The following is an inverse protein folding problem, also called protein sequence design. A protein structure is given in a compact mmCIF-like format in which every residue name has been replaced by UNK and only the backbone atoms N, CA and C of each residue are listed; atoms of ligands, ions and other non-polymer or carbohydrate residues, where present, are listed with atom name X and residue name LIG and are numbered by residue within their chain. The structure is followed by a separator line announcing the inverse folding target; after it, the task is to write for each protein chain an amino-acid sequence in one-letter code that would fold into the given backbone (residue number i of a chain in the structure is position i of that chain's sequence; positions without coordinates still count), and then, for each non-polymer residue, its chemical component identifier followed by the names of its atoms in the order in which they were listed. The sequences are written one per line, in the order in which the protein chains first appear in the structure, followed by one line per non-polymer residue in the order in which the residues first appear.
data_IF_734761172489
#
_entry.id   IF_734761172489
#
_cell.length_a   1.000
_cell.length_b   1.000
_cell.length_c   1.000
_cell.angle_alpha   90.00
_cell.angle_beta   90.00
_cell.angle_gamma   90.00
#
_symmetry.space_group_name_H-M   'P 1'
#
loop_
_entity.id
_entity.type
_entity.pdbx_description
1 polymer ?
#
# COMPACT_ATOMS: atom_id res chain seq x y z
N UNK A 1 -60.40 -10.43 -9.86
CA UNK A 1 -59.01 -9.07 -9.91
C UNK A 1 -58.41 -9.76 -8.99
N UNK A 2 -58.43 -9.73 -7.70
CA UNK A 2 -58.16 -10.45 -6.49
C UNK A 2 -56.58 -11.21 -6.75
N UNK A 3 -57.79 -12.43 -7.48
CA UNK A 3 -56.86 -13.55 -7.51
C UNK A 3 -55.86 -13.53 -8.93
N UNK A 4 -55.81 -12.72 -9.95
CA UNK A 4 -55.31 -12.65 -11.27
C UNK A 4 -53.91 -12.01 -10.14
N UNK A 5 -53.95 -10.90 -9.73
CA UNK A 5 -52.63 -10.49 -9.13
C UNK A 5 -52.22 -11.29 -8.33
N UNK A 6 -52.97 -11.78 -7.67
CA UNK A 6 -51.63 -12.82 -6.76
C UNK A 6 -51.04 -13.97 -7.50
N UNK A 7 -52.00 -13.96 -8.82
CA UNK A 7 -50.90 -15.29 -9.38
C UNK A 7 -49.94 -14.66 -10.14
N UNK A 8 -49.83 -13.16 -10.87
CA UNK A 8 -48.59 -12.43 -11.42
C UNK A 8 -47.72 -12.33 -9.79
N UNK A 9 -48.49 -11.37 -8.82
CA UNK A 9 -47.18 -11.81 -7.62
C UNK A 9 -46.36 -12.70 -7.70
N UNK A 10 -46.95 -14.19 -7.38
CA UNK A 10 -46.46 -15.49 -7.43
C UNK A 10 -45.46 -15.75 -8.82
N UNK A 11 -45.99 -15.38 -9.89
CA UNK A 11 -44.63 -15.73 -11.13
C UNK A 11 -43.71 -14.88 -11.03
N UNK A 12 -43.78 -14.05 -10.82
CA UNK A 12 -42.40 -12.38 -10.24
C UNK A 12 -41.52 -13.23 -9.07
N UNK A 13 -42.27 -13.31 -8.14
CA UNK A 13 -41.24 -14.40 -6.95
C UNK A 13 -40.83 -15.24 -7.80
N UNK A 14 -40.91 -16.02 -8.34
CA UNK A 14 -40.09 -17.34 -8.91
C UNK A 14 -39.42 -16.43 -9.81
N UNK A 15 -39.61 -15.70 -11.06
CA UNK A 15 -38.83 -15.50 -11.51
C UNK A 15 -37.35 -15.09 -10.97
N UNK A 16 -37.37 -14.30 -10.15
CA UNK A 16 -36.17 -14.32 -8.95
C UNK A 16 -35.75 -15.22 -8.38
N UNK A 17 -35.38 -16.46 -8.89
CA UNK A 17 -34.73 -17.57 -8.39
C UNK A 17 -33.72 -17.48 -8.86
N UNK A 18 -32.99 -16.43 -9.08
CA UNK A 18 -31.58 -17.11 -9.46
C UNK A 18 -30.78 -18.03 -8.82
N UNK A 19 -30.74 -18.94 -9.42
CA UNK A 19 -29.70 -19.88 -9.19
C UNK A 19 -28.82 -19.77 -9.81
N UNK A 20 -27.67 -18.67 -8.67
CA UNK A 20 -26.36 -18.70 -8.69
C UNK A 20 -25.47 -20.12 -8.39
N UNK A 21 -25.62 -20.53 -10.02
CA UNK A 21 -24.55 -22.08 -10.13
C UNK A 21 -23.13 -21.39 -9.84
N UNK A 22 -23.06 -22.01 -8.58
CA UNK A 22 -21.67 -21.97 -8.22
C UNK A 22 -20.62 -22.47 -9.25
N UNK A 23 -19.58 -21.66 -9.88
CA UNK A 23 -19.04 -22.53 -10.81
C UNK A 23 -18.12 -23.11 -9.76
N UNK A 24 -17.91 -23.80 -9.38
CA UNK A 24 -16.23 -24.40 -8.72
C UNK A 24 -15.47 -25.01 -10.11
N UNK A 25 -14.58 -23.57 -10.27
CA UNK A 25 -13.56 -23.86 -10.91
C UNK A 25 -12.49 -24.81 -10.58
N UNK A 26 -12.56 -25.93 -10.69
CA UNK A 26 -11.10 -26.67 -10.02
C UNK A 26 -9.59 -25.97 -10.64
N UNK A 27 -9.28 -25.12 -9.91
CA UNK A 27 -8.01 -24.49 -10.37
C UNK A 27 -6.82 -25.53 -9.83
N UNK A 28 -6.00 -25.98 -10.66
CA UNK A 28 -4.74 -26.41 -9.99
C UNK A 28 -3.75 -25.71 -8.98
N UNK A 29 -3.87 -26.07 -7.89
CA UNK A 29 -2.74 -25.82 -6.84
C UNK A 29 -1.98 -25.43 -7.49
N UNK A 30 -2.08 -23.84 -7.32
CA UNK A 30 -0.61 -23.16 -7.94
C UNK A 30 0.69 -23.45 -7.00
N UNK A 31 1.91 -23.41 -7.50
CA UNK A 31 3.04 -23.16 -6.93
C UNK A 31 3.01 -22.09 -5.81
N UNK A 32 3.31 -22.28 -4.23
CA UNK A 32 3.68 -21.73 -3.11
C UNK A 32 4.96 -20.86 -3.42
N UNK A 33 5.07 -19.62 -3.69
CA UNK A 33 6.10 -19.02 -3.27
C UNK A 33 6.77 -18.12 -2.25
N UNK A 34 7.67 -18.04 -1.94
CA UNK A 34 8.02 -16.85 -0.47
C UNK A 34 7.80 -15.80 -1.08
N UNK A 35 6.99 -14.79 0.02
CA UNK A 35 6.43 -13.56 -0.57
C UNK A 35 7.07 -12.50 0.72
N UNK A 36 8.03 -11.61 0.23
CA UNK A 36 8.64 -10.56 0.95
C UNK A 36 7.73 -9.32 0.86
N UNK A 37 7.54 -8.68 1.82
CA UNK A 37 7.04 -7.21 2.37
C UNK A 37 7.71 -6.70 3.09
N UNK A 38 8.99 -6.04 2.69
CA UNK A 38 9.83 -5.19 3.15
C UNK A 38 9.91 -3.41 2.74
N UNK A 39 9.92 -2.95 3.89
CA UNK A 39 9.94 -1.73 3.79
C UNK A 39 10.73 -1.03 4.85
N UNK A 40 11.80 -0.37 4.54
CA UNK A 40 12.59 0.64 4.98
C UNK A 40 12.28 2.11 4.90
N UNK A 41 12.24 2.81 6.39
CA UNK A 41 11.66 4.09 6.35
C UNK A 41 12.28 5.12 7.24
N UNK A 42 12.05 6.21 6.70
CA UNK A 42 12.80 7.51 7.46
C UNK A 42 12.08 7.70 8.99
N UNK A 43 10.90 6.70 9.35
CA UNK A 43 10.49 7.10 10.51
C UNK A 43 11.49 6.17 11.46
N UNK A 44 11.35 6.92 12.61
CA UNK A 44 11.92 6.65 14.26
C UNK A 44 11.61 4.92 14.22
N UNK A 45 12.59 4.35 15.05
CA UNK A 45 12.00 3.16 15.96
C UNK A 45 11.98 1.61 14.82
N UNK A 46 11.19 1.07 15.53
CA UNK A 46 11.54 -0.50 14.95
C UNK A 46 11.12 -0.71 13.61
N UNK A 47 12.15 -0.95 12.60
CA UNK A 47 11.51 -1.45 10.90
C UNK A 47 11.18 -2.84 11.23
N UNK A 48 10.01 -3.02 10.55
CA UNK A 48 9.33 -4.31 10.52
C UNK A 48 9.31 -5.15 8.64
N UNK A 49 10.36 -6.24 8.67
CA UNK A 49 9.78 -7.08 7.54
C UNK A 49 8.57 -8.29 7.50
N UNK A 50 7.95 -8.43 6.57
CA UNK A 50 7.19 -9.65 6.94
C UNK A 50 7.65 -10.46 5.61
N UNK A 51 7.86 -11.65 6.02
CA UNK A 51 8.26 -12.91 4.80
C UNK A 51 7.34 -14.18 4.75
N UNK A 52 6.46 -14.26 4.03
CA UNK A 52 5.69 -15.15 4.06
C UNK A 52 5.58 -16.26 2.90
N UNK A 53 4.68 -16.86 2.93
CA UNK A 53 4.57 -18.20 1.55
C UNK A 53 2.65 -17.61 1.18
N UNK A 54 3.12 -17.47 -0.73
CA UNK A 54 1.86 -17.43 -1.07
C UNK A 54 1.03 -18.79 -0.51
N UNK A 55 -0.44 -18.27 -1.01
CA UNK A 55 -1.63 -19.17 -0.64
C UNK A 55 -2.12 -19.19 -1.90
N UNK A 56 -3.21 -20.13 -2.22
CA UNK A 56 -4.09 -20.90 -3.66
C UNK A 56 -4.86 -19.49 -3.25
N UNK A 57 -5.16 -18.57 -4.46
CA UNK A 57 -5.82 -17.54 -4.56
C UNK A 57 -7.61 -18.13 -3.95
N UNK A 58 -7.96 -19.17 -3.93
CA UNK A 58 -9.15 -19.55 -2.92
C UNK A 58 -9.00 -19.90 -1.40
N UNK A 59 -7.83 -19.88 -0.94
CA UNK A 59 -7.47 -20.28 0.40
C UNK A 59 -7.31 -18.51 0.79
N UNK A 60 -8.50 -18.72 2.27
CA UNK A 60 -8.78 -17.08 2.64
C UNK A 60 -8.05 -17.12 4.00
N UNK A 61 -6.70 -18.33 4.59
CA UNK A 61 -6.36 -18.59 5.67
C UNK A 61 -5.80 -17.55 5.58
N UNK A 62 -4.68 -16.97 6.74
CA UNK A 62 -3.52 -15.97 6.86
C UNK A 62 -2.17 -17.22 6.33
N UNK A 63 -1.92 -16.54 5.61
CA UNK A 63 -0.18 -16.41 4.80
C UNK A 63 0.59 -17.12 6.39
N UNK A 64 1.31 -18.28 5.53
CA UNK A 64 2.18 -18.62 6.93
C UNK A 64 3.82 -17.92 6.25
N UNK A 65 4.28 -17.48 7.97
CA UNK A 65 5.06 -16.77 7.95
C UNK A 65 6.66 -17.81 7.76
N UNK A 66 7.55 -17.23 6.84
CA UNK A 66 8.88 -18.16 7.55
C UNK A 66 9.41 -17.23 7.99
N UNK A 67 10.14 -17.96 9.40
CA UNK A 67 10.54 -17.60 10.50
C UNK A 67 12.56 -17.78 10.41
N UNK A 68 12.79 -19.02 9.26
CA UNK A 68 13.99 -19.81 9.26
C UNK A 68 14.74 -18.60 8.49
N UNK A 69 15.09 -17.85 7.62
CA UNK A 69 15.54 -16.98 7.26
C UNK A 69 16.55 -16.26 7.79
N UNK A 70 18.11 -15.67 6.92
CA UNK A 70 18.51 -14.65 7.33
C UNK A 70 18.23 -13.42 6.82
N UNK A 71 18.34 -12.40 7.06
CA UNK A 71 17.74 -10.99 6.36
C UNK A 71 18.78 -9.94 6.98
N UNK A 72 19.80 -9.71 6.35
CA UNK A 72 20.61 -8.36 6.42
C UNK A 72 19.94 -7.46 5.64
N UNK A 73 20.41 -6.07 5.73
CA UNK A 73 20.10 -4.69 5.42
C UNK A 73 21.65 -4.24 5.50
N UNK A 74 22.60 -3.76 3.54
CA UNK A 74 23.17 -3.35 3.72
C UNK A 74 22.77 -1.67 3.67
N UNK A 75 23.20 -0.70 4.15
CA UNK A 75 23.38 0.92 3.80
C UNK A 75 24.09 0.80 3.07
N UNK A 76 24.52 0.75 1.31
CA UNK A 76 25.51 0.67 0.67
C UNK A 76 26.42 1.93 0.64
N UNK A 77 25.79 3.08 0.72
CA UNK A 77 26.37 4.49 0.87
C UNK A 77 27.31 4.86 2.17
N UNK A 78 26.64 4.50 3.49
CA UNK A 78 27.25 4.48 4.88
C UNK A 78 28.08 3.59 4.95
N UNK A 79 28.08 2.18 4.35
CA UNK A 79 29.04 0.64 4.44
C UNK A 79 28.57 0.18 5.33
N UNK A 80 27.19 0.34 6.06
CA UNK A 80 26.73 0.04 7.39
C UNK A 80 25.83 -1.04 7.20
N UNK A 81 25.74 -1.96 7.93
CA UNK A 81 24.72 -3.36 7.71
C UNK A 81 24.07 -3.38 9.20
N UNK A 82 22.81 -4.11 9.07
CA UNK A 82 21.76 -3.95 9.77
C UNK A 82 21.24 -5.60 9.63
N UNK A 83 21.38 -6.49 10.83
CA UNK A 83 20.87 -7.88 10.73
C UNK A 83 19.45 -7.88 11.36
N UNK A 84 18.65 -8.10 11.15
CA UNK A 84 17.19 -8.33 11.44
C UNK A 84 16.87 -9.68 12.15
N UNK A 85 16.10 -9.55 13.33
CA UNK A 85 15.71 -10.43 14.21
C UNK A 85 14.54 -11.04 13.60
N UNK A 86 14.24 -12.10 13.91
CA UNK A 86 12.65 -12.77 13.79
C UNK A 86 12.10 -13.05 14.93
N UNK A 87 10.77 -12.18 15.20
CA UNK A 87 10.04 -11.97 16.27
C UNK A 87 8.82 -11.72 15.71
N UNK A 88 8.02 -12.25 16.89
CA UNK A 88 6.42 -12.22 16.66
C UNK A 88 5.48 -12.34 15.21
N UNK A 89 6.22 -12.59 14.32
CA UNK A 89 5.81 -12.98 12.76
C UNK A 89 6.74 -12.14 12.19
N UNK A 90 7.46 -10.95 12.41
CA UNK A 90 8.21 -10.42 11.61
C UNK A 90 9.42 -10.52 11.72
N UNK A 91 10.83 -9.73 10.54
CA UNK A 91 11.81 -9.47 10.80
C UNK A 91 11.93 -8.46 11.54
N UNK A 92 12.78 -7.73 12.58
CA UNK A 92 12.65 -6.49 13.27
C UNK A 92 13.78 -6.44 13.47
N UNK A 93 14.16 -4.93 13.19
CA UNK A 93 15.65 -4.82 13.43
C UNK A 93 15.09 -3.14 14.24
N UNK A 94 15.60 -3.52 15.47
CA UNK A 94 15.70 -1.80 16.38
C UNK A 94 17.19 -0.95 16.41
N UNK A 95 16.99 0.24 15.88
CA UNK A 95 17.61 0.98 15.85
C UNK A 95 18.09 2.09 17.32
N UNK A 96 16.93 1.92 17.68
CA UNK A 96 17.10 2.25 19.33
C UNK A 96 15.85 3.52 19.31
N UNK A 97 15.69 3.90 20.43
CA UNK A 97 14.79 5.13 20.75
C UNK A 97 15.35 6.78 20.31
N UNK A 98 14.06 6.98 19.00
CA UNK A 98 14.23 7.93 18.03
C UNK A 98 15.24 8.31 17.21
N UNK A 99 15.89 6.59 17.12
CA UNK A 99 16.59 6.42 15.99
C UNK A 99 16.18 5.99 14.67
N UNK A 100 16.81 6.38 13.38
CA UNK A 100 16.17 5.73 12.19
C UNK A 100 17.24 4.84 11.50
N UNK A 101 17.08 4.23 10.38
CA UNK A 101 17.87 2.81 9.75
C UNK A 101 17.75 3.83 8.41
N UNK A 102 16.88 4.63 7.80
CA UNK A 102 16.68 5.05 6.90
C UNK A 102 16.83 6.64 6.96
N UNK A 103 18.06 6.70 5.94
CA UNK A 103 18.88 8.45 5.94
C UNK A 103 18.18 8.59 3.98
N UNK A 104 17.75 9.60 3.85
CA UNK A 104 17.28 10.07 2.82
C UNK A 104 18.70 10.82 1.94
N UNK A 105 18.93 10.08 1.13
CA UNK A 105 19.74 9.94 -0.42
C UNK A 105 20.63 8.74 -0.29
N UNK A 106 20.12 8.03 0.38
CA UNK A 106 21.03 6.25 0.75
C UNK A 106 20.50 5.03 -0.53
N UNK A 107 21.18 4.73 -0.67
CA UNK A 107 21.22 3.65 -1.23
C UNK A 107 21.22 2.03 -0.43
N UNK A 108 20.45 1.36 -0.13
CA UNK A 108 19.97 0.36 0.47
C UNK A 108 19.66 -1.02 -0.09
N UNK A 109 20.45 -1.96 0.11
CA UNK A 109 20.57 -3.54 -0.11
C UNK A 109 19.96 -4.64 0.58
N UNK A 110 19.00 -5.07 0.64
CA UNK A 110 18.67 -6.27 1.39
C UNK A 110 19.25 -7.16 1.06
N UNK A 111 19.91 -8.14 1.62
CA UNK A 111 19.51 -9.79 1.24
C UNK A 111 19.65 -10.69 2.32
N UNK A 112 19.07 -11.46 1.68
CA UNK A 112 17.72 -12.42 2.32
C UNK A 112 18.81 -13.85 2.04
N UNK A 113 19.10 -14.46 3.02
CA UNK A 113 19.04 -16.32 2.63
C UNK A 113 17.82 -16.89 3.31
N UNK A 114 17.77 -17.59 2.26
CA UNK A 114 16.38 -18.47 2.42
C UNK A 114 16.85 -20.12 1.96
N UNK A 115 16.61 -21.01 3.03
CA UNK A 115 17.30 -22.68 2.42
C UNK A 115 18.54 -22.73 2.12
N UNK A 116 19.22 -22.90 0.91
CA UNK A 116 20.10 -22.60 0.32
C UNK A 116 20.72 -21.68 -0.52
N UNK A 117 19.28 -20.76 -1.33
CA UNK A 117 19.56 -19.79 -2.11
C UNK A 117 19.56 -18.07 -1.10
N UNK A 118 20.61 -16.99 -2.33
CA UNK A 118 20.39 -16.35 -1.88
C UNK A 118 19.75 -15.17 -2.57
N UNK A 119 18.91 -13.98 -2.12
CA UNK A 119 18.24 -13.05 -2.58
C UNK A 119 18.78 -11.59 -2.82
N UNK A 120 18.99 -10.96 -3.81
CA UNK A 120 19.35 -9.46 -3.21
C UNK A 120 18.35 -8.33 -3.82
N UNK A 121 17.71 -7.43 -3.27
CA UNK A 121 17.24 -6.37 -4.26
C UNK A 121 17.54 -5.35 -3.57
N UNK A 122 17.74 -4.05 -4.22
CA UNK A 122 18.02 -2.44 -3.99
C UNK A 122 17.05 -1.70 -4.12
N UNK A 123 17.06 -0.57 -3.27
CA UNK A 123 16.05 0.36 -3.40
C UNK A 123 17.13 1.85 -2.90
N UNK A 124 16.44 2.99 -3.27
CA UNK A 124 16.88 4.04 -2.52
C UNK A 124 15.85 5.11 -1.70
N UNK A 125 16.38 5.84 -0.45
CA UNK A 125 15.29 6.41 0.11
C UNK A 125 15.48 8.11 -0.52
N UNK A 126 14.59 8.17 -1.65
CA UNK A 126 14.15 9.71 -2.26
C UNK A 126 13.98 10.68 -1.50
N UNK A 127 14.05 11.77 -1.86
CA UNK A 127 13.91 13.53 -1.11
C UNK A 127 12.03 13.23 -0.65
N UNK A 128 11.47 13.93 0.11
CA UNK A 128 10.16 14.01 0.65
C UNK A 128 9.80 15.69 0.77
N UNK A 129 8.87 16.02 0.65
CA UNK A 129 8.49 17.16 0.83
C UNK A 129 7.52 17.09 2.33
N UNK A 130 7.73 18.29 3.32
CA UNK A 130 7.00 18.19 4.24
C UNK A 130 5.56 18.34 3.51
N UNK A 131 4.45 18.06 4.53
CA UNK A 131 3.24 18.41 4.39
C UNK A 131 2.63 20.04 5.34
N UNK A 132 2.25 20.67 4.46
CA UNK A 132 2.13 22.10 4.91
C UNK A 132 1.10 22.20 6.23
N UNK A 133 -0.13 22.03 5.78
CA UNK A 133 -1.48 22.26 6.52
C UNK A 133 -2.37 20.84 6.44
N UNK A 134 -3.63 20.69 7.13
CA UNK A 134 -4.46 20.13 6.68
C UNK A 134 -5.39 20.73 6.77
N UNK A 135 -6.40 21.30 6.12
CA UNK A 135 -7.46 21.74 6.04
C UNK A 135 -8.88 20.97 6.21
N UNK A 136 -9.91 21.80 6.78
CA UNK A 136 -11.50 20.84 6.32
C UNK A 136 -12.10 22.09 6.23
N UNK A 137 -13.57 21.12 5.59
CA UNK A 137 -14.47 21.73 5.74
C UNK A 137 -15.98 21.28 5.86
N UNK A 138 -16.76 21.87 6.53
CA UNK A 138 -18.35 21.11 6.85
C UNK A 138 -18.74 20.94 5.37
N UNK A 139 -19.55 19.31 4.93
CA UNK A 139 -19.92 19.07 3.89
C UNK A 139 -21.36 18.67 4.32
N UNK A 140 -22.39 18.87 3.74
CA UNK A 140 -23.85 18.51 4.07
C UNK A 140 -24.22 17.36 3.11
N UNK A 141 -24.81 16.31 3.30
CA UNK A 141 -25.00 14.87 2.22
C UNK A 141 -26.02 15.87 0.94
N UNK A 142 -27.06 17.03 1.45
CA UNK A 142 -28.03 17.29 0.47
C UNK A 142 -27.13 18.32 -0.71
N UNK A 143 -26.10 18.60 -0.50
CA UNK A 143 -25.27 19.56 -1.17
C UNK A 143 -23.88 19.09 -1.98
N UNK A 144 -23.31 18.05 -1.40
CA UNK A 144 -21.62 17.72 -1.69
C UNK A 144 -22.47 15.92 -1.68
N UNK A 145 -20.92 15.26 -2.70
CA UNK A 145 -20.66 14.35 -2.77
C UNK A 145 -20.77 13.31 -1.56
N UNK A 146 -20.92 13.51 -0.43
CA UNK A 146 -20.81 13.01 1.07
C UNK A 146 -22.18 12.18 1.31
N UNK A 147 -22.19 11.18 1.81
CA UNK A 147 -23.44 10.03 2.36
C UNK A 147 -23.51 10.28 3.40
N UNK A 148 -23.32 11.13 4.45
CA UNK A 148 -23.93 11.81 5.28
C UNK A 148 -22.96 13.16 5.72
N UNK A 149 -23.55 13.86 6.37
CA UNK A 149 -23.07 15.42 6.52
C UNK A 149 -22.00 15.48 7.71
N UNK A 150 -20.86 15.81 7.25
CA UNK A 150 -19.23 15.72 8.12
C UNK A 150 -18.48 16.69 7.53
N UNK A 151 -16.88 16.30 7.70
CA UNK A 151 -16.05 17.09 7.38
C UNK A 151 -15.05 16.68 6.36
N UNK A 152 -15.04 17.52 4.98
CA UNK A 152 -13.90 16.73 4.29
C UNK A 152 -12.81 17.41 4.47
N UNK A 153 -11.47 16.67 4.94
CA UNK A 153 -10.39 17.05 5.37
C UNK A 153 -9.44 17.49 3.58
N UNK A 154 -8.47 18.24 3.76
CA UNK A 154 -7.58 18.04 2.45
C UNK A 154 -6.13 18.12 2.97
N UNK A 155 -5.50 17.91 2.48
CA UNK A 155 -4.05 18.04 2.66
C UNK A 155 -3.23 18.57 1.84
N UNK A 156 -2.36 19.30 2.33
CA UNK A 156 -1.87 20.69 1.68
C UNK A 156 0.03 20.57 1.62
N UNK A 157 0.57 20.18 0.65
CA UNK A 157 1.97 20.30 0.59
C UNK A 157 2.13 20.14 -1.21
N UNK A 158 3.68 20.85 -1.10
CA UNK A 158 3.86 21.12 -2.37
C UNK A 158 5.10 20.45 -3.00
N UNK A 159 5.13 19.92 -4.28
CA UNK A 159 6.38 18.91 -4.63
C UNK A 159 7.89 19.64 -4.79
N UNK A 160 8.68 18.86 -4.71
CA UNK A 160 10.70 19.56 -4.93
C UNK A 160 10.93 19.91 -6.07
N UNK A 161 11.21 21.19 -6.42
CA UNK A 161 11.61 21.32 -7.57
C UNK A 161 12.86 20.73 -7.63
N UNK A 162 13.39 20.25 -9.41
CA UNK A 162 14.57 19.67 -9.58
C UNK A 162 14.49 18.54 -10.29
N UNK A 163 13.54 17.88 -10.04
CA UNK A 163 13.65 16.18 -10.27
C UNK A 163 12.09 15.58 -10.27
N UNK A 164 12.00 14.25 -10.60
CA UNK A 164 10.80 14.01 -10.33
C UNK A 164 10.78 13.03 -9.43
N UNK A 165 9.67 13.27 -8.50
CA UNK A 165 9.09 12.56 -7.38
C UNK A 165 8.08 12.02 -7.04
N UNK A 166 8.34 10.51 -6.93
CA UNK A 166 6.83 9.43 -6.66
C UNK A 166 6.43 10.04 -5.45
N UNK A 167 5.23 9.96 -5.03
CA UNK A 167 4.96 10.08 -3.55
C UNK A 167 3.47 9.01 -2.98
N UNK A 168 3.96 8.24 -2.39
CA UNK A 168 2.31 8.15 -1.86
C UNK A 168 1.87 7.97 -0.62
N UNK A 169 0.90 9.22 -0.36
CA UNK A 169 -0.48 8.99 0.41
C UNK A 169 -0.57 7.48 0.87
N UNK A 170 -0.96 7.94 2.57
CA UNK A 170 -1.52 7.07 3.13
C UNK A 170 -2.37 7.95 4.35
N UNK A 171 -3.55 7.70 4.76
CA UNK A 171 -4.49 8.68 5.61
C UNK A 171 -5.27 7.64 6.49
N UNK A 172 -5.18 8.18 7.42
CA UNK A 172 -5.74 7.31 8.86
C UNK A 172 -6.86 8.04 9.71
N UNK A 173 -7.89 7.49 10.56
CA UNK A 173 -8.59 8.02 11.11
C UNK A 173 -7.88 7.81 12.82
N UNK A 174 -8.01 8.92 13.82
CA UNK A 174 -8.11 8.52 14.86
C UNK A 174 -6.42 7.86 15.45
N UNK A 175 -6.27 6.49 14.85
CA UNK A 175 -5.22 6.14 14.85
C UNK A 175 -4.18 5.37 13.77
N UNK A 176 -3.11 5.14 14.02
CA UNK A 176 -2.36 4.57 12.67
C UNK A 176 -3.19 2.52 12.70
N UNK A 177 -4.33 2.87 13.05
CA UNK A 177 -5.05 1.22 12.95
C UNK A 177 -6.13 1.26 11.71
N UNK A 178 -6.78 2.48 11.77
CA UNK A 178 -7.96 3.04 10.78
C UNK A 178 -7.60 3.33 9.34
N UNK A 179 -7.06 2.49 8.86
CA UNK A 179 -6.80 3.67 7.20
C UNK A 179 -8.23 3.65 6.82
N UNK A 180 -7.64 5.26 6.16
CA UNK A 180 -8.91 5.33 5.48
C UNK A 180 -8.98 5.40 3.71
N UNK A 181 -7.69 6.07 3.39
CA UNK A 181 -7.18 5.53 1.57
C UNK A 181 -5.62 5.65 1.52
N UNK A 182 -5.52 5.26 0.09
CA UNK A 182 -4.11 5.22 -0.12
C UNK A 182 -4.29 6.18 -1.56
N UNK A 183 -3.29 7.19 -1.87
CA UNK A 183 -2.78 7.65 -3.15
C UNK A 183 -2.01 7.71 -3.52
N UNK A 184 -1.59 7.72 -5.29
CA UNK A 184 -0.02 7.86 -5.70
C UNK A 184 -0.19 9.40 -6.52
N UNK A 185 0.95 9.90 -6.63
CA UNK A 185 1.03 10.71 -7.39
C UNK A 185 2.39 10.77 -8.01
N UNK A 186 2.99 11.77 -9.25
CA UNK A 186 3.78 11.88 -9.67
C UNK A 186 4.10 13.47 -9.91
N UNK A 187 5.35 14.10 -8.77
CA UNK A 187 5.15 15.52 -8.81
C UNK A 187 4.06 16.29 -8.32
N UNK A 188 3.33 15.77 -7.84
CA UNK A 188 1.85 16.16 -6.77
C UNK A 188 0.20 15.95 -8.08
N UNK A 189 0.80 15.42 -8.79
CA UNK A 189 -0.18 15.25 -10.18
C UNK A 189 -0.38 13.90 -10.32
N UNK A 190 -1.16 13.07 -11.16
CA UNK A 190 -1.39 11.95 -11.42
C UNK A 190 -0.79 10.90 -12.32
N UNK A 191 0.38 12.00 -12.89
CA UNK A 191 1.30 11.89 -14.43
C UNK A 191 2.44 12.52 -13.72
N UNK A 192 3.64 13.01 -14.90
CA UNK A 192 4.53 13.57 -14.94
C UNK A 192 3.52 14.48 -16.29
N UNK A 193 3.02 15.15 -15.32
CA UNK A 193 2.65 16.55 -16.85
C UNK A 193 2.63 17.99 -15.72
N UNK A 194 2.71 19.09 -16.33
CA UNK A 194 2.11 20.24 -15.79
C UNK A 194 3.18 21.51 -15.16
N UNK A 195 4.02 20.85 -14.15
CA UNK A 195 5.10 21.80 -13.24
C UNK A 195 5.35 21.16 -12.27
N UNK A 196 6.53 21.09 -12.26
CA UNK A 196 7.91 20.61 -11.11
C UNK A 196 7.59 21.79 -10.29
N UNK A 197 7.84 21.30 -9.06
CA UNK A 197 7.69 21.95 -8.00
C UNK A 197 5.84 22.54 -7.64
N UNK A 198 4.89 21.89 -8.00
CA UNK A 198 3.68 22.53 -7.65
C UNK A 198 3.07 22.01 -6.58
N UNK A 199 2.09 22.55 -5.97
CA UNK A 199 0.95 22.16 -5.20
C UNK A 199 0.50 21.03 -5.75
N UNK A 200 -0.05 19.96 -4.80
CA UNK A 200 -0.72 18.81 -4.55
C UNK A 200 -1.84 19.16 -5.22
N UNK A 201 -2.65 18.09 -6.76
CA UNK A 201 -3.48 18.81 -6.63
C UNK A 201 -5.00 17.89 -6.20
N UNK A 202 -6.44 18.50 -6.83
CA UNK A 202 -7.01 17.43 -6.59
C UNK A 202 -7.56 16.52 -7.65
N UNK A 203 -8.16 15.13 -7.27
CA UNK A 203 -8.76 14.83 -5.88
C UNK A 203 -7.77 14.53 -4.82
N UNK A 204 -6.15 14.21 -5.07
CA UNK A 204 -5.08 13.64 -4.84
C UNK A 204 -5.29 14.48 -3.16
N UNK A 205 -5.73 15.63 -2.56
CA UNK A 205 -5.43 16.47 -1.49
C UNK A 205 -7.00 16.08 -0.81
N UNK A 206 -7.99 15.51 -1.39
CA UNK A 206 -8.92 15.19 -0.64
C UNK A 206 -8.96 13.28 -0.43
N UNK A 207 -7.97 12.64 -0.80
CA UNK A 207 -8.01 11.44 -0.78
C UNK A 207 -7.21 10.48 0.30
N UNK A 208 -7.63 11.86 1.67
CA UNK A 208 -7.29 11.78 3.17
C UNK A 208 -8.93 11.49 3.74
N UNK A 209 -9.98 11.65 3.00
CA UNK A 209 -11.50 11.60 3.44
C UNK A 209 -11.91 10.22 2.81
N UNK A 210 -12.68 9.59 3.56
CA UNK A 210 -13.81 8.47 2.90
C UNK A 210 -15.24 9.52 2.64
N UNK A 211 -15.69 9.70 1.27
CA UNK A 211 -16.68 10.22 1.42
C UNK A 211 -18.04 9.25 1.62
N UNK A 212 -17.70 8.13 1.35
CA UNK A 212 -19.00 7.35 2.39
C UNK A 212 -19.43 7.58 3.90
N UNK A 213 -18.42 8.18 4.76
CA UNK A 213 -17.86 8.35 6.10
C UNK A 213 -17.19 9.73 6.36
N UNK A 214 -17.59 10.73 6.07
CA UNK A 214 -16.69 11.89 6.44
C UNK A 214 -16.45 12.34 8.09
N UNK A 215 -15.73 12.69 8.22
CA UNK A 215 -14.79 12.84 9.57
C UNK A 215 -16.23 13.83 9.97
N UNK A 216 -16.38 13.46 11.59
CA UNK A 216 -16.90 14.53 12.46
C UNK A 216 -16.02 15.36 13.22
N UNK A 217 -16.33 16.31 14.34
CA UNK A 217 -15.96 16.52 15.24
C UNK A 217 -15.38 15.73 16.28
N UNK A 218 -14.04 16.53 16.62
CA UNK A 218 -13.05 15.80 17.35
C UNK A 218 -12.30 14.22 16.97
N UNK A 219 -12.80 14.16 15.60
CA UNK A 219 -12.09 12.91 15.40
C UNK A 219 -10.97 13.41 14.35
N UNK A 220 -9.66 12.83 14.29
CA UNK A 220 -8.36 13.60 14.23
C UNK A 220 -7.74 12.49 12.59
N UNK A 221 -7.74 13.06 11.69
CA UNK A 221 -6.90 13.03 10.39
C UNK A 221 -5.82 12.71 10.26
N UNK A 222 -4.69 11.98 9.87
CA UNK A 222 -3.48 11.47 10.25
C UNK A 222 -3.36 11.39 8.65
N UNK A 223 -2.12 12.05 8.16
CA UNK A 223 -1.80 11.89 6.76
C UNK A 223 0.37 11.71 7.25
N UNK A 224 0.16 10.56 6.06
CA UNK A 224 1.67 9.60 6.13
C UNK A 224 1.82 10.26 4.35
N UNK A 225 2.98 10.83 3.92
CA UNK A 225 3.39 11.11 2.62
C UNK A 225 5.00 10.64 2.95
N UNK A 226 4.72 9.78 1.44
CA UNK A 226 5.94 8.51 1.33
C UNK A 226 6.65 9.46 0.15
N UNK A 227 7.62 9.03 0.36
CA UNK A 227 8.62 9.17 -1.33
C UNK A 227 9.15 7.96 -1.88
N UNK A 228 8.81 7.81 -3.15
CA UNK A 228 8.83 6.34 -3.87
C UNK A 228 9.58 6.61 -5.09
N UNK A 229 10.75 5.63 -5.03
CA UNK A 229 11.29 5.15 -6.41
C UNK A 229 10.33 5.43 -7.86
N UNK A 230 10.99 5.07 -8.75
CA UNK A 230 9.88 4.24 -10.22
C UNK A 230 9.61 3.18 -9.69
N UNK A 231 10.73 2.31 -9.57
CA UNK A 231 9.71 1.17 -9.19
C UNK A 231 9.20 0.77 -8.40
N UNK A 232 9.50 1.25 -6.83
CA UNK A 232 8.53 1.31 -6.13
C UNK A 232 6.85 1.98 -5.75
N UNK A 233 7.09 2.68 -6.63
CA UNK A 233 6.13 3.36 -7.47
C UNK A 233 4.95 2.21 -8.24
N UNK A 234 5.48 2.13 -9.00
CA UNK A 234 5.43 1.23 -9.99
C UNK A 234 4.23 -0.40 -9.65
N UNK A 235 5.57 -0.38 -8.65
CA UNK A 235 5.19 -2.04 -7.78
C UNK A 235 3.75 -1.71 -6.99
N UNK A 236 3.77 -0.48 -6.28
CA UNK A 236 2.60 0.04 -5.52
C UNK A 236 1.39 -0.17 -6.45
N UNK A 237 1.27 0.75 -7.24
CA UNK A 237 0.32 1.19 -8.31
C UNK A 237 -0.31 -0.04 -9.17
N UNK A 238 0.55 -0.94 -9.26
CA UNK A 238 0.34 -2.12 -9.98
C UNK A 238 -1.07 -3.44 -8.92
N UNK A 239 0.07 -3.26 -7.33
CA UNK A 239 -1.14 -3.66 -6.33
C UNK A 239 -2.44 -3.19 -6.40
N UNK A 240 -2.23 -2.15 -6.49
CA UNK A 240 -3.46 -0.84 -6.40
C UNK A 240 -4.76 -1.38 -7.11
N UNK A 241 -4.15 -1.65 -8.68
CA UNK A 241 -4.67 -1.70 -9.85
C UNK A 241 -5.27 -3.65 -9.64
N UNK A 242 -4.78 -4.33 -8.75
CA UNK A 242 -4.96 -5.45 -8.75
C UNK A 242 -6.34 -5.71 -7.73
N UNK A 243 -6.33 -5.02 -7.00
CA UNK A 243 -6.86 -5.23 -5.73
C UNK A 243 -8.21 -4.22 -5.87
N UNK A 244 -8.44 -3.40 -7.04
CA UNK A 244 -9.35 -3.02 -7.87
C UNK A 244 -9.83 -3.26 -9.04
N UNK A 245 -9.40 -4.44 -9.74
CA UNK A 245 -9.66 -5.04 -10.54
C UNK A 245 -10.62 -6.20 -10.44
N UNK A 246 -11.60 -5.51 -10.56
CA UNK A 246 -12.99 -6.63 -11.26
C UNK A 246 -14.35 -6.51 -12.07
N UNK A 247 -14.94 -7.29 -12.50
CA UNK A 247 -16.18 -7.18 -13.44
C UNK A 247 -15.06 -7.93 -15.05
N UNK A 248 -17.09 -7.81 -15.73
CA UNK A 248 -17.00 -8.43 -17.17
C UNK A 248 -15.08 -7.96 -17.70
N UNK A 249 -14.73 -7.18 -17.50
CA UNK A 249 -13.80 -6.72 -18.23
C UNK A 249 -12.53 -6.53 -17.52
N UNK A 250 -12.64 -6.66 -16.10
CA UNK A 250 -11.23 -6.79 -15.54
C UNK A 250 -9.90 -7.44 -16.53
N UNK A 251 -8.70 -6.78 -16.34
CA UNK A 251 -8.07 -6.94 -16.80
C UNK A 251 -7.41 -8.31 -15.75
N UNK A 252 -6.61 -8.96 -16.78
CA UNK A 252 -6.15 -10.85 -16.33
C UNK A 252 -5.49 -10.30 -14.85
N UNK A 253 -5.12 -11.17 -14.59
CA UNK A 253 -4.72 -10.69 -13.17
C UNK A 253 -3.38 -11.16 -13.36
N UNK A 254 -2.24 -9.98 -14.13
CA UNK A 254 -0.77 -10.63 -14.12
C UNK A 254 0.38 -10.65 -12.76
N UNK A 255 1.17 -11.40 -13.06
CA UNK A 255 2.07 -10.93 -11.36
C UNK A 255 2.73 -10.11 -11.32
N UNK A 256 2.31 -9.21 -10.44
CA UNK A 256 3.43 -7.94 -10.24
C UNK A 256 5.24 -7.72 -10.04
N UNK A 257 5.36 -7.16 -10.68
CA UNK A 257 7.27 -7.40 -11.22
C UNK A 257 7.41 -7.43 -9.53
N UNK A 258 8.35 -8.44 -9.07
CA UNK A 258 9.09 -8.21 -7.77
C UNK A 258 10.62 -7.83 -8.36
N UNK A 259 11.16 -7.07 -7.41
CA UNK A 259 12.57 -7.07 -7.34
C UNK A 259 13.93 -7.67 -6.42
N UNK A 260 13.36 -8.74 -5.87
CA UNK A 260 14.17 -9.62 -5.42
C UNK A 260 14.64 -10.39 -6.71
N UNK A 261 16.37 -10.57 -6.84
CA UNK A 261 16.83 -11.99 -7.97
C UNK A 261 17.72 -12.33 -6.86
N UNK A 262 17.52 -13.60 -7.77
CA UNK A 262 18.38 -14.71 -7.15
C UNK A 262 19.73 -14.40 -7.68
N UNK A 263 20.93 -14.56 -6.37
CA UNK A 263 22.18 -14.31 -6.87
C UNK A 263 23.07 -15.59 -6.47
N UNK A 264 22.09 -16.66 -5.76
CA UNK A 264 23.05 -18.30 -5.85
C UNK A 264 24.38 -18.15 -6.26
N UNK A 265 25.33 -18.56 -5.93
CA UNK A 265 26.43 -18.94 -7.14
C UNK A 265 26.23 -20.37 -7.31
N UNK A 266 26.57 -20.24 -8.89
CA UNK A 266 26.02 -21.34 -9.67
C UNK A 266 24.94 -21.25 -9.99
N UNK A 267 23.96 -20.22 -9.77
CA UNK A 267 22.41 -20.88 -10.45
C UNK A 267 21.40 -21.01 -9.46
N UNK A 268 20.62 -20.09 -9.24
CA UNK A 268 19.83 -20.73 -8.10
C UNK A 268 17.91 -20.49 -9.23
N UNK A 269 17.15 -21.49 -9.01
CA UNK A 269 15.66 -21.45 -9.57
C UNK A 269 14.95 -20.85 -8.81
N UNK A 270 14.40 -20.85 -7.48
CA UNK A 270 13.67 -20.01 -6.97
C UNK A 270 13.38 -19.24 -7.24
N UNK A 271 12.48 -17.97 -6.95
CA UNK A 271 11.96 -17.26 -7.03
C UNK A 271 11.43 -15.86 -5.46
N UNK A 272 11.88 -15.18 -5.20
CA UNK A 272 11.19 -14.35 -3.93
C UNK A 272 9.88 -13.28 -4.73
N UNK A 273 8.64 -13.40 -4.40
CA UNK A 273 7.72 -12.55 -4.67
C UNK A 273 7.51 -11.63 -3.83
N UNK A 274 7.04 -10.35 -4.44
CA UNK A 274 7.02 -9.15 -3.22
C UNK A 274 8.01 -8.31 -3.71
N UNK A 275 8.23 -7.38 -2.87
CA UNK A 275 8.80 -6.01 -2.86
C UNK A 275 9.59 -5.52 -1.46
N UNK A 276 11.04 -5.42 -2.09
CA UNK A 276 11.77 -4.27 -1.30
C UNK A 276 11.71 -2.97 -1.61
N UNK A 277 11.47 -2.15 -0.39
CA UNK A 277 11.13 -0.97 -0.91
C UNK A 277 11.52 -0.12 0.19
N UNK A 278 12.04 1.45 -0.08
CA UNK A 278 12.98 2.08 0.84
C UNK A 278 11.94 3.51 0.81
N UNK A 279 12.25 4.45 2.06
CA UNK A 279 10.72 5.72 1.90
C UNK A 279 11.27 6.45 2.50
N UNK A 280 11.24 7.93 2.31
CA UNK A 280 11.31 9.42 3.25
C UNK A 280 9.97 9.22 3.59
N UNK A 281 9.35 9.68 4.79
CA UNK A 281 8.12 9.99 5.38
C UNK A 281 7.77 11.18 6.02
N UNK A 282 6.59 11.89 5.41
CA UNK A 282 6.59 13.39 6.36
C UNK A 282 5.41 13.04 6.81
N UNK A 283 4.94 13.49 7.80
CA UNK A 283 3.82 12.92 8.56
C UNK A 283 3.14 14.41 9.19
N UNK A 284 1.44 14.54 9.16
CA UNK A 284 1.29 15.56 9.80
C UNK A 284 -0.56 14.92 10.28
N UNK A 285 -0.65 15.15 11.26
CA UNK A 285 -1.87 15.16 12.28
C UNK A 285 -3.13 16.37 12.69
N UNK A 286 -3.90 16.32 12.69
CA UNK A 286 -4.99 17.66 12.60
C UNK A 286 -6.38 16.92 13.51
N UNK A 287 -6.89 17.59 14.06
CA UNK A 287 -8.35 17.51 15.20
C UNK A 287 -9.22 18.22 14.36
N UNK A 288 -10.30 17.93 14.31
CA UNK A 288 -11.51 18.30 13.66
C UNK A 288 -12.04 19.32 14.91
N UNK A 289 -12.03 20.52 15.05
CA UNK A 289 -12.65 21.18 16.00
C UNK A 289 -14.14 22.00 15.54
#
# INVERSE_FOLDING_TARGET
MKKIRLGILLAIAAAFTACEDVVDLDIQKGTSYPVLDAWITTEPGVQKIRFTKSLPYTDQTPAPVIGDAVITLLDETANKSYLFTFKDGYYNYDPGDNETVGVIGHAYRLRVEYNTEVFEAVDTIKRITPIDSISYEYQTKEENFVSEDGYVAKFHAKDIEGGVDYYWMRSYINDLQHKVGDAFSVDGYFDQSVKDGASFILPIQEAVTDFDKPFQKGEKVIVKLRSLTYQSHFFLTQVEEQLYSGGLFAKVLENVKCNAINVTPGGGKSRILGFFGTSAVSSKERIIE
#
